data_IF_454877525458
#
_entry.id   IF_454877525458
#
_cell.length_a   1.000
_cell.length_b   1.000
_cell.length_c   1.000
_cell.angle_alpha   90.00
_cell.angle_beta   90.00
_cell.angle_gamma   90.00
#
_symmetry.space_group_name_H-M   'P 1'
#
loop_
_entity.id
_entity.type
_entity.pdbx_description
1 polymer ?
#
# COMPACT_ATOMS: atom_id res chain seq x y z
N UNK A 1 15.12 -5.18 -9.43
CA UNK A 1 15.74 -4.35 -8.38
C UNK A 1 15.26 -2.90 -7.73
N UNK A 2 14.35 -2.03 -8.68
CA UNK A 2 13.59 -1.04 -8.11
C UNK A 2 13.07 -1.00 -7.03
N UNK A 3 11.74 -2.07 -7.28
CA UNK A 3 11.01 -1.84 -6.17
C UNK A 3 11.65 -2.40 -4.73
N UNK A 4 12.43 -2.98 -4.34
CA UNK A 4 13.31 -3.12 -3.06
C UNK A 4 13.79 -1.62 -3.01
N UNK A 5 14.17 -0.96 -3.28
CA UNK A 5 14.90 0.57 -3.33
C UNK A 5 14.03 1.30 -2.73
N UNK A 6 12.83 1.16 -3.91
CA UNK A 6 11.42 1.85 -3.01
C UNK A 6 10.83 1.38 -1.99
N UNK A 7 10.83 0.77 -1.82
CA UNK A 7 10.14 -0.10 -0.01
C UNK A 7 11.31 0.49 0.97
N UNK A 8 12.14 0.22 0.64
CA UNK A 8 13.51 0.84 1.95
C UNK A 8 12.81 2.47 2.05
N UNK A 9 13.03 3.04 0.48
CA UNK A 9 12.74 4.64 0.93
C UNK A 9 11.81 4.55 1.62
N UNK A 10 10.29 4.29 1.32
CA UNK A 10 9.47 3.95 2.52
C UNK A 10 9.43 4.10 3.74
N UNK A 11 9.80 2.77 4.08
CA UNK A 11 10.30 2.61 4.99
C UNK A 11 11.73 3.31 6.32
N UNK A 12 12.24 3.68 5.64
CA UNK A 12 13.02 4.80 6.17
C UNK A 12 12.31 6.09 6.53
N UNK A 13 11.23 6.83 5.42
CA UNK A 13 10.40 8.38 5.82
C UNK A 13 9.68 7.66 6.62
N UNK A 14 8.98 6.61 7.30
CA UNK A 14 7.98 5.95 8.02
C UNK A 14 9.14 5.95 9.43
N UNK A 15 9.94 5.70 9.25
CA UNK A 15 10.78 5.78 10.76
C UNK A 15 10.85 7.18 11.07
N UNK A 16 11.82 7.72 10.20
CA UNK A 16 12.60 9.26 10.58
C UNK A 16 11.36 10.29 10.82
N UNK A 17 10.34 10.26 10.18
CA UNK A 17 8.94 11.24 10.28
C UNK A 17 8.29 10.57 11.73
N UNK A 18 7.70 9.60 11.62
CA UNK A 18 7.01 8.64 12.63
C UNK A 18 7.36 7.60 13.75
N UNK A 19 8.34 7.16 13.44
CA UNK A 19 9.43 6.42 14.52
C UNK A 19 8.98 4.78 14.40
N UNK A 20 8.18 4.81 13.40
CA UNK A 20 7.22 3.59 13.08
C UNK A 20 7.91 2.72 11.73
N UNK A 21 7.75 1.32 11.92
CA UNK A 21 7.86 0.37 10.58
C UNK A 21 6.96 -0.08 10.30
N UNK A 22 6.85 0.02 8.79
CA UNK A 22 5.50 -0.82 8.13
C UNK A 22 5.92 -2.18 7.98
N UNK A 23 5.59 -2.76 8.27
CA UNK A 23 5.98 -4.42 8.21
C UNK A 23 5.29 -4.99 6.83
N UNK A 24 4.34 -4.67 6.04
CA UNK A 24 4.23 -5.18 4.74
C UNK A 24 4.10 -3.80 3.93
N UNK A 25 4.19 -3.73 2.84
CA UNK A 25 3.79 -2.56 1.84
C UNK A 25 3.77 -3.34 0.74
N UNK A 26 2.98 -3.04 0.05
CA UNK A 26 1.80 -3.70 -1.24
C UNK A 26 2.10 -3.23 -1.87
N UNK A 27 2.50 -3.02 -3.20
CA UNK A 27 2.41 -2.11 -4.43
C UNK A 27 1.15 -2.87 -5.16
N UNK A 28 0.29 -1.91 -5.53
CA UNK A 28 -0.70 -2.07 -6.34
C UNK A 28 -1.19 -1.55 -7.63
N UNK A 29 -2.01 -1.60 -8.52
CA UNK A 29 -2.02 -0.92 -9.92
C UNK A 29 -3.20 0.37 -9.67
N UNK A 30 -2.91 1.45 -9.67
CA UNK A 30 -3.67 2.39 -9.34
C UNK A 30 -5.32 2.32 -9.48
N UNK A 31 -5.93 1.65 -10.43
CA UNK A 31 -7.30 0.99 -10.39
C UNK A 31 -7.92 -0.25 -9.77
N UNK A 32 -6.91 -0.90 -8.83
CA UNK A 32 -7.24 -1.79 -8.19
C UNK A 32 -7.59 -1.31 -6.82
N UNK A 33 -7.48 -0.01 -6.17
CA UNK A 33 -7.45 0.55 -5.09
C UNK A 33 -8.70 1.23 -4.49
N UNK A 34 -9.36 0.14 -4.49
CA UNK A 34 -11.50 0.71 -3.84
C UNK A 34 -11.30 2.15 -3.60
N UNK A 35 -12.46 2.75 -4.14
CA UNK A 35 -12.66 3.90 -3.79
C UNK A 35 -14.10 4.21 -3.69
N UNK A 36 -14.65 5.69 -2.89
CA UNK A 36 -15.96 5.78 -2.94
C UNK A 36 -16.33 6.13 -3.86
N UNK A 37 -17.98 6.66 -3.79
CA UNK A 37 -18.55 6.61 -4.75
C UNK A 37 -18.07 7.83 -5.05
N UNK A 38 -17.50 9.07 -4.41
CA UNK A 38 -16.53 10.19 -4.37
C UNK A 38 -15.57 10.21 -5.18
N UNK A 39 -15.09 9.00 -5.08
CA UNK A 39 -13.39 9.06 -5.31
C UNK A 39 -12.33 8.71 -4.33
N UNK A 40 -12.97 9.08 -2.95
CA UNK A 40 -11.98 8.93 -2.01
C UNK A 40 -11.64 7.35 -1.78
N UNK A 41 -10.11 7.36 -1.36
CA UNK A 41 -9.66 5.88 -0.96
C UNK A 41 -10.51 5.32 0.51
N UNK A 42 -10.90 3.79 -0.22
CA UNK A 42 -11.87 3.32 1.05
C UNK A 42 -10.64 2.42 1.61
N UNK A 43 -10.02 2.92 2.62
CA UNK A 43 -9.20 2.05 3.43
C UNK A 43 -9.46 0.95 3.98
N UNK A 44 -10.90 0.88 4.68
CA UNK A 44 -11.68 -0.08 5.10
C UNK A 44 -11.49 -1.68 3.89
N UNK A 45 -12.08 -0.97 2.83
CA UNK A 45 -12.24 -2.62 1.90
C UNK A 45 -10.91 -2.32 1.11
N UNK A 46 -10.01 -1.57 0.98
CA UNK A 46 -8.31 -1.87 1.06
C UNK A 46 -7.87 -2.72 1.72
N UNK A 47 -7.95 -3.03 2.86
CA UNK A 47 -7.52 -4.11 4.01
C UNK A 47 -8.45 -4.94 3.58
N UNK A 48 -9.97 -5.26 3.53
CA UNK A 48 -10.42 -6.46 3.26
C UNK A 48 -10.02 -7.36 2.14
N UNK A 49 -9.45 -6.48 0.93
CA UNK A 49 -9.44 -6.92 -0.31
C UNK A 49 -7.62 -7.38 -0.38
N UNK A 50 -6.98 -7.24 0.32
CA UNK A 50 -5.90 -7.28 0.56
C UNK A 50 -5.72 -8.71 1.50
N UNK A 51 -6.20 -8.89 2.51
CA UNK A 51 -6.38 -9.96 3.71
C UNK A 51 -7.45 -11.27 2.73
N UNK A 52 -8.11 -10.86 1.63
CA UNK A 52 -8.94 -11.76 0.60
C UNK A 52 -8.31 -12.65 -0.08
N UNK A 53 -6.83 -11.50 -0.56
CA UNK A 53 -6.11 -12.12 -1.53
C UNK A 53 -6.63 -11.33 -3.26
N UNK A 54 -7.61 -10.51 -2.77
CA UNK A 54 -8.01 -10.05 -4.17
C UNK A 54 -7.66 -8.56 -4.53
N UNK A 55 -6.84 -7.95 -3.74
CA UNK A 55 -5.77 -7.01 -3.79
C UNK A 55 -4.57 -6.99 -4.99
N UNK A 56 -4.46 -7.36 -6.37
CA UNK A 56 -3.31 -7.87 -7.17
C UNK A 56 -2.19 -6.86 -6.57
N UNK A 57 -0.90 -7.57 -6.94
CA UNK A 57 0.27 -6.65 -6.82
C UNK A 57 0.69 -6.24 -7.98
N UNK A 58 1.76 -5.16 -7.67
CA UNK A 58 2.11 -4.69 -8.80
C UNK A 58 3.57 -5.30 -8.94
N UNK A 59 4.18 -5.64 -10.00
CA UNK A 59 5.54 -5.92 -10.37
C UNK A 59 6.30 -5.10 -10.76
#
# INVERSE_FOLDING_TARGET
MAQHAVMRAIQQALRDRFGLLAARIHFAPVAAIPRTSTGKVSRARCRLALLAGDLPSAV
#
